data_IF_189276792363
#
_entry.id   IF_189276792363
#
_cell.length_a   1.000
_cell.length_b   1.000
_cell.length_c   1.000
_cell.angle_alpha   90.00
_cell.angle_beta   90.00
_cell.angle_gamma   90.00
#
_symmetry.space_group_name_H-M   'P 1'
#
loop_
_entity.id
_entity.type
_entity.pdbx_description
1 polymer ?
#
# COMPACT_ATOMS: atom_id res chain seq x y z
N UNK A 1 -0.69 -13.15 2.42
CA UNK A 1 0.37 -14.19 2.75
C UNK A 1 1.52 -14.08 1.85
N UNK A 2 1.42 -13.41 0.66
CA UNK A 2 2.70 -13.28 -0.44
C UNK A 2 3.78 -12.06 0.02
N UNK A 3 3.82 -11.32 0.99
CA UNK A 3 4.80 -10.30 1.71
C UNK A 3 5.74 -10.40 1.53
N UNK A 4 6.91 -10.48 0.88
CA UNK A 4 8.56 -10.49 1.04
C UNK A 4 9.19 -10.57 2.46
N UNK A 5 8.82 -9.44 3.24
CA UNK A 5 9.14 -9.09 4.57
C UNK A 5 8.02 -9.27 5.36
N UNK A 6 7.73 -9.81 6.25
CA UNK A 6 6.22 -9.55 7.27
C UNK A 6 6.70 -8.26 7.84
N UNK A 7 5.14 -8.13 8.74
CA UNK A 7 5.25 -7.00 9.41
C UNK A 7 6.00 -6.56 10.68
N UNK A 8 6.34 -8.16 11.20
CA UNK A 8 7.21 -8.18 12.66
C UNK A 8 8.95 -7.44 11.84
N UNK A 9 9.31 -8.24 10.46
CA UNK A 9 10.48 -8.01 10.26
C UNK A 9 11.08 -6.65 10.09
N UNK A 10 9.68 -5.56 9.25
CA UNK A 10 9.17 -4.89 8.93
C UNK A 10 9.87 -3.49 10.28
N UNK A 11 9.00 -3.82 11.13
CA UNK A 11 9.12 -3.12 12.28
C UNK A 11 10.69 -3.19 13.47
N UNK A 12 11.26 -4.29 13.15
CA UNK A 12 12.54 -4.99 13.39
C UNK A 12 13.42 -3.92 12.37
N UNK A 13 13.69 -3.89 11.22
CA UNK A 13 14.32 -2.96 10.52
C UNK A 13 14.20 -1.65 10.42
N UNK A 14 13.23 -0.91 10.57
CA UNK A 14 12.99 0.38 10.63
C UNK A 14 13.61 0.67 12.04
N UNK A 15 13.64 0.20 13.20
CA UNK A 15 13.80 0.19 14.43
C UNK A 15 15.17 0.66 14.71
N UNK A 16 15.79 -0.38 13.55
CA UNK A 16 17.37 -0.23 13.92
C UNK A 16 18.37 1.16 12.89
N UNK A 17 17.67 2.06 12.70
CA UNK A 17 17.55 2.63 11.81
C UNK A 17 17.29 4.40 12.26
N UNK A 18 15.82 3.96 12.83
CA UNK A 18 15.11 4.93 12.99
C UNK A 18 14.23 4.69 14.79
N UNK A 19 13.91 5.62 15.70
CA UNK A 19 12.91 5.03 16.54
C UNK A 19 11.53 5.15 15.90
N UNK A 20 10.67 4.56 16.13
CA UNK A 20 9.19 4.30 16.02
C UNK A 20 8.80 4.81 17.16
N UNK A 21 7.96 6.16 16.79
CA UNK A 21 6.76 6.67 17.86
C UNK A 21 5.18 5.91 17.79
N UNK A 22 4.44 6.05 19.18
CA UNK A 22 3.19 5.62 19.31
C UNK A 22 2.80 6.34 17.85
N UNK A 23 1.96 5.94 17.18
CA UNK A 23 1.27 6.90 16.32
C UNK A 23 1.80 6.71 14.80
N UNK A 24 3.27 6.21 14.42
CA UNK A 24 3.62 6.25 13.31
C UNK A 24 2.97 5.17 12.27
N UNK A 25 2.97 5.42 10.67
CA UNK A 25 1.92 5.10 10.10
C UNK A 25 3.54 4.41 8.72
N UNK A 26 3.24 2.97 8.80
CA UNK A 26 4.08 1.70 7.71
C UNK A 26 3.35 1.83 6.78
N UNK A 27 3.42 1.96 5.39
CA UNK A 27 3.36 1.48 4.34
C UNK A 27 3.94 0.11 4.26
N UNK A 28 3.30 -1.22 4.14
CA UNK A 28 3.76 -2.25 3.82
C UNK A 28 4.08 -2.77 2.62
N UNK A 29 3.72 -2.22 1.37
CA UNK A 29 3.78 -2.34 -0.40
C UNK A 29 2.40 -2.75 -0.71
N UNK A 30 2.88 -3.04 -2.36
CA UNK A 30 1.58 -3.23 -2.70
C UNK A 30 1.83 -4.64 -3.64
N UNK A 31 0.72 -5.58 -4.11
CA UNK A 31 0.98 -6.49 -4.90
C UNK A 31 1.05 -6.09 -6.12
N UNK A 32 1.49 -6.96 -6.82
CA UNK A 32 1.68 -6.96 -8.79
C UNK A 32 -0.05 -6.02 -9.28
N UNK A 33 -0.25 -5.37 -10.56
CA UNK A 33 -0.82 -4.98 -11.42
C UNK A 33 -0.84 -3.41 -11.11
N UNK A 34 0.15 -2.77 -10.62
CA UNK A 34 0.30 -0.99 -10.57
C UNK A 34 -0.21 -1.23 -12.15
N UNK A 35 -0.43 0.69 -12.18
CA UNK A 35 -1.08 0.52 -13.89
C UNK A 35 -0.10 1.36 -14.40
N UNK A 36 1.10 1.42 -13.68
CA UNK A 36 2.26 1.51 -14.39
C UNK A 36 3.26 0.18 -15.18
N UNK A 37 3.14 -0.60 -14.13
CA UNK A 37 3.29 -1.95 -14.74
C UNK A 37 2.38 -2.82 -16.03
N UNK A 38 1.89 -1.99 -16.12
CA UNK A 38 0.48 -2.50 -17.56
C UNK A 38 0.91 -2.32 -18.98
N UNK A 39 0.58 -3.34 -19.72
CA UNK A 39 1.25 -2.88 -21.54
C UNK A 39 0.07 -3.27 -22.06
N UNK A 40 -0.99 -1.87 -22.44
CA UNK A 40 0.07 -0.40 -22.47
C UNK A 40 0.15 -0.30 -21.02
N UNK A 41 0.78 0.68 -20.14
CA UNK A 41 0.47 1.78 -18.54
C UNK A 41 -0.88 2.60 -18.53
N UNK A 42 -1.75 2.39 -17.53
CA UNK A 42 -2.82 2.97 -17.57
C UNK A 42 -2.64 3.66 -16.10
N UNK A 43 -2.63 5.02 -16.67
CA UNK A 43 -2.58 5.99 -15.41
C UNK A 43 -4.03 6.33 -14.82
N UNK A 44 -3.68 6.64 -13.93
CA UNK A 44 -5.57 7.64 -13.40
C UNK A 44 -5.74 9.03 -14.23
N UNK A 45 -7.21 8.83 -14.51
CA UNK A 45 -7.33 10.32 -14.66
C UNK A 45 -8.59 10.87 -13.64
N UNK A 46 -9.00 11.96 -14.51
CA UNK A 46 -10.28 12.78 -13.83
C UNK A 46 -11.22 11.51 -13.98
N UNK A 47 -12.26 11.63 -12.65
CA UNK A 47 -13.68 11.03 -13.23
C UNK A 47 -13.43 9.29 -12.29
N UNK A 48 -11.82 9.01 -12.89
CA UNK A 48 -11.70 7.35 -12.18
C UNK A 48 -11.93 7.20 -10.69
N UNK A 49 -12.72 6.26 -10.38
CA UNK A 49 -12.58 5.90 -8.35
C UNK A 49 -11.62 5.26 -8.52
N UNK A 50 -10.91 5.10 -7.55
CA UNK A 50 -10.12 3.91 -6.93
C UNK A 50 -10.33 3.38 -5.77
N UNK A 51 -10.74 2.54 -5.72
CA UNK A 51 -11.12 1.57 -4.55
C UNK A 51 -10.07 0.47 -3.97
N UNK A 52 -9.94 0.77 -2.18
CA UNK A 52 -8.96 -0.41 -1.86
C UNK A 52 -9.46 -1.00 -0.67
N UNK A 53 -8.91 -2.29 -0.77
CA UNK A 53 -10.27 -3.18 0.44
C UNK A 53 -8.83 -3.91 0.83
N UNK A 54 -9.04 -3.98 1.85
CA UNK A 54 -8.33 -5.75 2.72
C UNK A 54 -9.65 -6.06 3.54
N UNK A 55 -9.93 -7.76 3.56
CA UNK A 55 -10.30 -8.77 3.94
C UNK A 55 -10.30 -7.84 5.46
N UNK A 56 -11.41 -8.13 5.88
CA UNK A 56 -12.15 -8.11 7.65
C UNK A 56 -11.60 -6.36 8.21
N UNK A 57 -10.95 -6.01 7.51
CA UNK A 57 -10.63 -4.43 7.80
C UNK A 57 -11.76 -3.24 7.29
N UNK A 58 -12.11 -3.67 6.03
CA UNK A 58 -12.57 -2.91 4.83
C UNK A 58 -12.15 -2.17 3.58
N UNK A 59 -13.00 -1.22 2.89
CA UNK A 59 -12.84 -0.70 2.04
C UNK A 59 -12.88 0.61 1.89
N UNK A 60 -11.75 1.49 1.50
CA UNK A 60 -11.58 2.89 1.35
C UNK A 60 -11.72 2.98 0.10
N UNK A 61 -12.47 4.08 -0.50
CA UNK A 61 -13.15 4.69 -1.79
C UNK A 61 -12.44 6.30 -2.27
N UNK A 62 -11.82 6.23 -3.17
CA UNK A 62 -11.02 7.64 -3.43
C UNK A 62 -11.28 8.02 -5.11
N UNK A 63 -12.68 8.88 -5.17
CA UNK A 63 -12.50 9.61 -6.14
C UNK A 63 -11.68 10.32 -7.11
N UNK A 64 -10.95 10.35 -8.05
CA UNK A 64 -10.21 10.92 -8.91
C UNK A 64 -10.82 11.95 -9.70
N UNK A 65 -10.37 13.11 -8.79
CA UNK A 65 -10.95 14.86 -9.44
C UNK A 65 -9.76 15.51 -10.26
#
# INVERSE_FOLDING_TARGET
>A
SQMIFKVPEIIEYLSDVLTLEPGDVVGTGTPAGVGFSRTPPRFLRAGDVVECTVEGIGTLVNPVQ
#
